data_IF_216017485630
#
_entry.id   IF_216017485630
#
_cell.length_a   1.000
_cell.length_b   1.000
_cell.length_c   1.000
_cell.angle_alpha   90.00
_cell.angle_beta   90.00
_cell.angle_gamma   90.00
#
_symmetry.space_group_name_H-M   'P 1'
#
loop_
_entity.id
_entity.type
_entity.pdbx_description
1 polymer ?
#
# COMPACT_ATOMS: atom_id res chain seq x y z
N UNK A 1 46.28 1.97 -47.78
CA UNK A 1 46.53 2.85 -45.87
C UNK A 1 44.66 2.20 -45.49
N UNK A 2 44.87 0.83 -44.82
CA UNK A 2 43.36 0.48 -44.04
C UNK A 2 43.50 0.75 -42.37
N UNK A 3 42.53 1.60 -42.19
CA UNK A 3 42.20 2.08 -40.64
C UNK A 3 40.51 1.86 -40.08
N UNK A 4 40.20 0.37 -40.17
CA UNK A 4 39.11 0.26 -39.85
C UNK A 4 38.97 0.20 -38.57
N UNK A 5 38.47 1.46 -37.74
CA UNK A 5 38.23 1.46 -36.57
C UNK A 5 37.30 1.09 -35.91
N UNK A 6 37.97 -0.21 -34.55
CA UNK A 6 37.26 -1.11 -34.06
C UNK A 6 36.58 -0.27 -33.13
N UNK A 7 35.60 0.35 -33.58
CA UNK A 7 34.70 0.59 -32.17
C UNK A 7 34.41 -0.45 -31.13
N UNK A 8 35.28 -0.13 -29.83
CA UNK A 8 35.08 -1.79 -29.19
C UNK A 8 33.47 -1.21 -28.03
N UNK A 9 32.73 -1.40 -28.47
CA UNK A 9 31.02 -1.28 -28.01
C UNK A 9 31.25 -2.30 -26.91
N UNK A 10 31.81 -1.89 -25.95
CA UNK A 10 31.87 -2.67 -24.58
C UNK A 10 30.47 -3.40 -23.87
N UNK A 11 29.64 -4.16 -24.30
CA UNK A 11 28.42 -4.39 -23.99
C UNK A 11 28.54 -4.82 -22.86
N UNK A 12 28.11 -3.73 -21.83
CA UNK A 12 27.66 -3.72 -20.46
C UNK A 12 27.15 -4.72 -19.96
N UNK A 13 27.62 -5.65 -19.14
CA UNK A 13 26.64 -7.03 -18.54
C UNK A 13 25.23 -7.06 -17.86
N UNK A 14 24.56 -7.85 -18.42
CA UNK A 14 23.20 -7.30 -17.88
C UNK A 14 23.25 -7.52 -16.06
N UNK A 15 22.47 -6.13 -15.65
CA UNK A 15 22.66 -5.86 -13.85
C UNK A 15 21.65 -7.34 -13.68
N UNK A 16 22.15 -7.64 -12.32
CA UNK A 16 21.68 -8.66 -12.16
C UNK A 16 21.21 -8.44 -10.30
N UNK A 17 20.39 -9.15 -9.34
CA UNK A 17 19.95 -8.69 -8.23
C UNK A 17 19.48 -7.56 -7.85
N UNK A 18 19.89 -6.52 -6.56
CA UNK A 18 19.88 -5.36 -6.10
C UNK A 18 20.51 -4.18 -6.86
N UNK A 19 21.26 -4.49 -8.07
CA UNK A 19 21.58 -3.69 -9.36
C UNK A 19 20.80 -3.26 -9.93
N UNK A 20 19.67 -4.38 -10.32
CA UNK A 20 18.65 -3.99 -11.53
C UNK A 20 17.74 -2.83 -10.65
N UNK A 21 17.42 -3.60 -9.50
CA UNK A 21 16.26 -2.67 -8.66
C UNK A 21 16.42 -1.15 -8.20
N UNK A 22 18.13 -0.82 -8.12
CA UNK A 22 18.53 0.30 -8.17
C UNK A 22 19.07 0.87 -9.41
N UNK A 23 18.90 0.27 -10.25
CA UNK A 23 18.89 1.47 -11.51
C UNK A 23 17.83 1.68 -12.05
N UNK A 24 16.80 0.42 -12.32
CA UNK A 24 15.19 1.06 -12.38
C UNK A 24 14.75 2.04 -11.65
N UNK A 25 14.88 2.25 -10.50
CA UNK A 25 14.28 3.47 -9.58
C UNK A 25 14.85 4.54 -9.87
N UNK A 26 16.52 4.59 -10.19
CA UNK A 26 16.77 5.73 -10.62
C UNK A 26 16.41 6.32 -12.14
N UNK A 27 16.16 5.96 -12.86
CA UNK A 27 15.64 5.57 -14.17
C UNK A 27 14.49 6.63 -14.16
N UNK A 28 13.51 6.30 -13.39
CA UNK A 28 12.16 6.54 -13.24
C UNK A 28 11.59 6.75 -11.79
N UNK A 29 11.94 7.48 -10.96
CA UNK A 29 11.88 7.40 -9.49
C UNK A 29 10.37 8.16 -8.89
N UNK A 30 10.02 8.60 -9.99
CA UNK A 30 8.50 9.35 -9.78
C UNK A 30 7.68 8.05 -9.79
N UNK A 31 7.11 6.91 -10.89
CA UNK A 31 6.98 6.03 -11.15
C UNK A 31 6.31 5.38 -9.70
N UNK A 32 8.12 5.16 -9.68
CA UNK A 32 8.31 3.63 -8.69
C UNK A 32 7.95 4.48 -7.21
N UNK A 33 8.24 5.64 -6.57
CA UNK A 33 7.64 6.05 -5.15
C UNK A 33 6.15 6.01 -5.65
N UNK A 34 5.54 6.54 -6.82
CA UNK A 34 3.49 6.68 -7.18
C UNK A 34 3.45 5.33 -6.51
N UNK A 35 4.05 4.12 -7.11
CA UNK A 35 3.41 2.63 -7.15
C UNK A 35 3.75 1.84 -5.79
N UNK A 36 5.11 2.57 -5.72
CA UNK A 36 5.19 1.98 -4.04
C UNK A 36 4.15 2.62 -2.94
N UNK A 37 3.70 3.63 -2.95
CA UNK A 37 2.69 4.35 -2.20
C UNK A 37 1.37 3.88 -2.26
N UNK A 38 0.97 3.59 -3.74
CA UNK A 38 0.01 3.07 -3.94
C UNK A 38 -0.54 1.21 -3.32
N UNK A 39 0.91 0.56 -3.57
CA UNK A 39 0.63 -1.02 -2.91
C UNK A 39 0.93 -0.65 -1.74
N UNK A 40 1.94 0.20 -0.66
CA UNK A 40 1.15 0.76 0.62
C UNK A 40 0.19 0.48 0.98
N UNK A 41 -0.45 1.25 0.55
CA UNK A 41 -2.21 1.90 0.96
C UNK A 41 -2.84 0.59 0.56
N UNK A 42 -3.07 -0.40 -0.26
CA UNK A 42 -3.87 -1.30 -0.38
C UNK A 42 -3.41 -2.37 -0.05
N UNK A 43 -2.03 -2.50 0.64
CA UNK A 43 -1.94 -3.29 1.66
C UNK A 43 -1.79 -3.22 2.96
N UNK A 44 -2.50 -1.79 3.04
CA UNK A 44 -3.20 -0.85 4.47
C UNK A 44 -4.58 -1.94 4.37
N UNK A 45 -5.06 -0.95 3.66
CA UNK A 45 -6.87 -1.31 3.11
C UNK A 45 -7.13 -2.32 3.17
N UNK A 46 -6.92 -3.32 2.26
CA UNK A 46 -7.38 -4.48 2.39
C UNK A 46 -7.38 -5.26 3.48
N UNK A 47 -5.98 -5.77 4.06
CA UNK A 47 -6.04 -6.66 5.47
C UNK A 47 -6.93 -6.25 6.50
N UNK A 48 -7.25 -4.76 6.61
CA UNK A 48 -8.28 -4.39 7.91
C UNK A 48 -9.35 -5.03 8.24
N UNK A 49 -10.26 -4.93 7.01
CA UNK A 49 -11.53 -5.74 6.87
C UNK A 49 -11.58 -7.75 6.68
N UNK A 50 -10.52 -7.80 6.89
CA UNK A 50 -10.17 -9.28 6.57
C UNK A 50 -9.87 -9.65 7.93
N UNK A 51 -9.16 -9.01 8.78
CA UNK A 51 -8.57 -9.23 10.15
C UNK A 51 -10.10 -8.94 10.85
N UNK A 52 -10.31 -8.17 10.86
CA UNK A 52 -12.02 -7.34 11.51
C UNK A 52 -12.80 -8.36 11.26
N UNK A 53 -13.23 -9.15 9.88
CA UNK A 53 -14.27 -10.05 9.53
C UNK A 53 -13.60 -11.45 10.19
N UNK A 54 -12.46 -11.54 10.09
CA UNK A 54 -12.14 -12.49 11.15
C UNK A 54 -12.16 -13.24 12.55
N UNK A 55 -11.88 -12.06 13.26
CA UNK A 55 -11.90 -11.27 14.75
C UNK A 55 -13.90 -12.06 14.99
N UNK A 56 -14.44 -11.30 14.34
CA UNK A 56 -15.83 -10.96 14.26
C UNK A 56 -16.71 -12.39 14.50
N UNK A 57 -15.53 -13.09 13.29
CA UNK A 57 -16.98 -14.39 12.88
C UNK A 57 -16.07 -15.81 13.86
N UNK A 58 -14.66 -15.61 14.48
CA UNK A 58 -14.01 -16.32 15.18
C UNK A 58 -14.86 -16.37 16.38
N UNK A 59 -15.37 -14.88 17.05
CA UNK A 59 -15.92 -15.03 18.29
C UNK A 59 -14.55 -14.84 19.46
N UNK A 60 -13.33 -14.43 18.61
CA UNK A 60 -12.06 -14.80 19.53
C UNK A 60 -12.26 -13.37 20.48
N UNK A 61 -11.51 -14.08 21.68
CA UNK A 61 -11.68 -13.01 23.13
C UNK A 61 -10.21 -12.53 22.62
N UNK A 62 -9.91 -11.09 23.30
CA UNK A 62 -8.62 -10.42 22.70
C UNK A 62 -8.08 -10.84 24.59
N UNK A 63 -7.32 -10.99 24.86
CA UNK A 63 -6.84 -11.77 26.12
C UNK A 63 -6.14 -10.69 26.73
N UNK A 64 -5.09 -9.90 25.91
CA UNK A 64 -4.35 -8.51 26.31
C UNK A 64 -5.34 -7.69 26.47
N UNK A 65 -6.78 -7.97 26.08
CA UNK A 65 -7.84 -6.44 26.55
C UNK A 65 -8.84 -7.16 27.83
N UNK A 66 -8.48 -6.31 29.17
CA UNK A 66 -9.56 -6.41 30.08
C UNK A 66 -10.87 -5.57 29.52
N UNK A 67 -11.94 -6.66 30.19
CA UNK A 67 -13.20 -6.11 30.10
C UNK A 67 -13.35 -5.18 30.08
N UNK A 68 -13.22 -4.27 31.65
CA UNK A 68 -13.14 -3.10 32.25
C UNK A 68 -12.91 -2.11 31.08
N UNK A 69 -11.96 -2.58 30.33
CA UNK A 69 -11.20 -1.36 29.14
C UNK A 69 -12.71 -1.29 27.87
N UNK A 70 -12.80 -2.69 27.70
CA UNK A 70 -13.89 -2.55 26.41
C UNK A 70 -14.91 -1.67 27.01
N UNK A 71 -15.74 -1.86 28.12
CA UNK A 71 -16.92 -0.86 28.69
C UNK A 71 -16.45 0.52 28.91
N UNK A 72 -15.48 0.40 29.32
CA UNK A 72 -14.93 1.83 28.93
C UNK A 72 -14.95 2.40 28.01
N UNK A 73 -14.37 1.98 26.98
CA UNK A 73 -13.91 2.49 25.46
C UNK A 73 -15.34 2.48 24.95
N UNK A 74 -16.25 1.64 25.05
CA UNK A 74 -17.82 1.10 24.28
C UNK A 74 -18.61 2.77 25.21
N UNK A 75 -18.42 3.18 26.51
CA UNK A 75 -18.72 4.24 27.04
C UNK A 75 -18.74 5.38 26.13
N UNK A 76 -17.39 5.93 25.91
CA UNK A 76 -16.39 6.94 25.59
C UNK A 76 -17.05 6.72 23.92
N UNK A 77 -17.39 5.74 23.59
CA UNK A 77 -17.54 5.80 21.67
C UNK A 77 -18.71 5.91 21.68
N UNK A 78 -20.02 5.48 22.76
CA UNK A 78 -21.08 5.65 22.59
C UNK A 78 -21.70 7.21 23.13
N UNK A 79 -20.84 8.12 23.71
CA UNK A 79 -21.51 9.69 24.06
C UNK A 79 -21.15 9.90 22.58
N UNK A 80 -19.83 9.75 21.61
CA UNK A 80 -19.46 10.44 20.37
C UNK A 80 -20.46 9.84 18.83
N UNK A 81 -20.76 8.67 19.37
CA UNK A 81 -22.32 7.70 17.95
C UNK A 81 -23.46 8.73 18.53
N UNK A 82 -23.74 8.93 19.93
CA UNK A 82 -25.02 9.31 20.40
C UNK A 82 -25.04 11.13 19.63
N UNK A 83 -23.85 11.95 19.64
CA UNK A 83 -23.31 13.29 19.28
C UNK A 83 -23.93 13.28 17.75
N UNK A 84 -23.61 12.24 16.71
CA UNK A 84 -23.87 11.99 15.54
C UNK A 84 -25.18 11.38 15.33
N UNK A 85 -26.02 10.88 16.06
CA UNK A 85 -27.39 10.42 15.87
C UNK A 85 -27.36 8.58 15.86
N UNK A 86 -26.16 8.33 15.93
CA UNK A 86 -25.99 6.81 16.28
C UNK A 86 -26.48 6.49 17.16
N UNK A 87 -27.01 5.14 17.30
CA UNK A 87 -26.99 4.32 18.47
C UNK A 87 -26.06 4.25 19.36
N UNK A 88 -26.20 3.87 20.55
CA UNK A 88 -24.96 3.93 21.63
C UNK A 88 -24.55 2.19 21.55
N UNK A 89 -23.16 1.67 21.86
CA UNK A 89 -22.92 0.33 22.16
C UNK A 89 -22.94 -0.07 23.14
N UNK A 90 -23.41 -0.82 23.18
CA UNK A 90 -23.51 -2.00 23.83
C UNK A 90 -22.10 -1.94 25.21
N UNK A 91 -22.58 -2.17 26.29
CA UNK A 91 -21.08 -2.10 27.02
C UNK A 91 -19.87 -3.63 26.96
N UNK A 92 -20.82 -4.33 26.13
CA UNK A 92 -19.90 -5.78 25.97
C UNK A 92 -19.49 -5.98 24.43
N UNK A 93 -20.04 -4.83 23.53
CA UNK A 93 -20.06 -4.94 22.09
C UNK A 93 -18.26 -5.40 21.95
N UNK A 94 -18.09 -5.82 20.92
CA UNK A 94 -16.82 -5.92 20.17
C UNK A 94 -16.27 -5.13 19.09
N UNK A 95 -17.08 -4.82 18.65
CA UNK A 95 -16.76 -4.06 17.36
C UNK A 95 -15.63 -2.99 17.35
N UNK A 96 -15.55 -1.92 18.61
CA UNK A 96 -14.40 -1.18 19.41
C UNK A 96 -12.97 -1.97 19.29
N UNK A 97 -13.26 -3.08 19.81
CA UNK A 97 -11.87 -4.13 20.52
C UNK A 97 -11.81 -4.96 19.30
N UNK A 98 -12.11 -5.11 18.13
CA UNK A 98 -11.80 -5.83 17.31
C UNK A 98 -11.52 -4.97 16.05
N UNK A 99 -12.23 -3.90 16.31
CA UNK A 99 -11.69 -2.56 14.82
C UNK A 99 -10.57 -2.09 15.61
N UNK A 100 -9.69 -2.03 16.56
CA UNK A 100 -8.86 -1.79 17.30
C UNK A 100 -7.85 -2.70 16.99
N UNK A 101 -7.98 -3.73 17.12
CA UNK A 101 -6.90 -5.40 17.28
C UNK A 101 -6.31 -5.33 15.57
N UNK A 102 -7.67 -5.17 14.79
CA UNK A 102 -7.47 -5.06 13.57
C UNK A 102 -6.42 -3.98 13.25
N UNK A 103 -6.63 -2.83 13.32
CA UNK A 103 -5.38 -1.69 12.76
C UNK A 103 -4.32 -2.44 14.14
N UNK A 104 -4.28 -2.47 14.86
CA UNK A 104 -3.09 -2.88 15.89
C UNK A 104 -2.14 -4.07 14.88
N UNK A 105 -2.81 -4.88 14.18
CA UNK A 105 -2.43 -6.39 13.85
C UNK A 105 -2.00 -5.81 12.50
N UNK A 106 -2.91 -4.84 11.42
CA UNK A 106 -2.19 -4.47 10.20
C UNK A 106 -0.98 -3.70 10.55
N UNK A 107 -0.63 -3.13 11.75
CA UNK A 107 0.27 -1.71 11.93
C UNK A 107 1.58 -3.08 12.21
N UNK A 108 0.96 -3.94 12.86
CA UNK A 108 3.06 -5.07 13.00
C UNK A 108 2.64 -5.47 11.81
N UNK A 109 2.17 -5.92 11.06
CA UNK A 109 2.37 -6.33 9.66
C UNK A 109 3.10 -4.87 8.88
N UNK A 110 3.70 -4.06 9.40
CA UNK A 110 4.64 -3.12 8.59
C UNK A 110 5.74 -3.42 7.99
N UNK A 111 6.53 -4.12 8.59
CA UNK A 111 7.93 -4.64 8.20
C UNK A 111 7.70 -5.38 6.59
N UNK A 112 6.68 -6.66 7.39
CA UNK A 112 6.11 -7.40 5.56
C UNK A 112 5.45 -6.71 4.70
N UNK A 113 4.50 -5.68 4.94
CA UNK A 113 4.02 -4.39 4.05
C UNK A 113 4.87 -4.05 3.14
N UNK A 114 6.00 -3.33 4.00
CA UNK A 114 6.58 -2.73 3.30
C UNK A 114 7.72 -3.53 2.12
N UNK A 115 8.40 -4.46 2.60
CA UNK A 115 9.05 -5.48 1.71
C UNK A 115 8.27 -6.24 0.48
N UNK A 116 6.98 -6.24 0.76
CA UNK A 116 6.32 -7.20 -0.13
C UNK A 116 5.72 -5.76 -1.00
N UNK A 117 5.40 -4.69 -0.76
CA UNK A 117 5.40 -3.13 -2.23
C UNK A 117 6.38 -2.65 -2.05
N UNK A 118 7.92 -3.09 -2.00
CA UNK A 118 9.36 -2.91 -2.31
C UNK A 118 9.33 -4.15 -3.28
N UNK A 119 8.99 -5.07 -3.38
CA UNK A 119 9.03 -6.21 -3.93
C UNK A 119 8.10 -5.92 -5.57
N UNK A 120 6.61 -5.70 -5.21
CA UNK A 120 5.92 -5.69 -6.36
C UNK A 120 6.02 -4.11 -7.01
N UNK A 121 6.38 -3.75 -6.52
CA UNK A 121 6.73 -2.39 -7.05
C UNK A 121 6.91 -1.92 -8.53
N UNK A 122 8.00 -2.98 -9.03
CA UNK A 122 8.82 -3.13 -10.30
C UNK A 122 7.81 -3.43 -11.40
N UNK A 123 7.62 -4.68 -10.50
CA UNK A 123 6.20 -5.57 -11.60
C UNK A 123 4.90 -4.51 -11.92
N UNK A 124 4.19 -3.50 -10.71
CA UNK A 124 3.49 -3.03 -11.31
C UNK A 124 3.48 -1.54 -11.63
N UNK A 125 5.15 -1.06 -11.68
CA UNK A 125 5.20 0.35 -12.17
C UNK A 125 5.15 -0.02 -13.99
N UNK A 126 5.98 -1.19 -14.50
CA UNK A 126 5.97 -1.61 -15.51
C UNK A 126 4.43 -2.38 -16.29
N UNK A 127 4.20 -2.87 -15.28
CA UNK A 127 2.67 -2.75 -16.03
C UNK A 127 1.60 -2.29 -16.11
N UNK A 128 1.26 -1.44 -14.62
CA UNK A 128 -0.13 -0.93 -14.85
C UNK A 128 0.59 0.63 -15.41
N UNK A 129 1.87 1.32 -15.16
CA UNK A 129 1.65 2.69 -15.02
C UNK A 129 2.12 2.93 -16.74
N UNK A 130 2.98 2.37 -16.95
CA UNK A 130 3.72 2.31 -18.53
C UNK A 130 2.45 2.42 -19.22
N UNK A 131 1.41 1.44 -19.34
CA UNK A 131 0.05 2.01 -20.55
C UNK A 131 -0.64 3.16 -19.86
N UNK A 132 -1.28 3.00 -18.50
CA UNK A 132 -1.95 4.66 -17.90
C UNK A 132 -1.47 5.92 -18.37
N UNK A 133 0.27 5.84 -18.29
CA UNK A 133 1.02 7.26 -18.34
C UNK A 133 0.62 7.64 -20.14
N UNK A 134 1.42 6.42 -21.04
CA UNK A 134 0.86 6.28 -22.53
C UNK A 134 -0.27 7.13 -22.72
N UNK A 135 -1.24 6.50 -22.51
CA UNK A 135 -2.85 7.25 -22.36
C UNK A 135 -2.75 8.43 -22.08
N UNK A 136 -3.12 8.95 -20.86
CA UNK A 136 -2.84 10.03 -19.78
C UNK A 136 -1.83 10.79 -20.88
N UNK A 137 -0.59 10.59 -20.90
CA UNK A 137 -0.35 11.89 -21.87
C UNK A 137 -0.77 12.42 -23.59
N UNK A 138 -1.27 10.96 -23.87
CA UNK A 138 -1.84 11.44 -25.67
C UNK A 138 -3.09 12.47 -25.50
N UNK A 139 -3.67 12.14 -24.20
CA UNK A 139 -4.96 12.99 -23.92
C UNK A 139 -4.61 14.35 -23.29
N UNK A 140 -3.55 14.79 -22.86
CA UNK A 140 -3.26 15.93 -22.73
C UNK A 140 -2.35 16.52 -23.21
N UNK A 141 -2.08 16.13 -24.25
CA UNK A 141 -1.09 16.71 -25.32
C UNK A 141 -1.90 17.45 -26.35
N UNK A 142 -2.02 18.94 -26.14
CA UNK A 142 -3.01 20.10 -26.43
C UNK A 142 -1.71 19.93 -28.15
N UNK A 143 -2.86 20.13 -29.34
CA UNK A 143 -2.29 20.10 -30.66
C UNK A 143 -2.19 21.39 -30.97
N UNK A 144 -0.21 20.54 -31.48
CA UNK A 144 0.55 21.91 -31.61
C UNK A 144 -0.02 22.56 -33.06
N UNK A 145 -0.71 23.76 -32.72
CA UNK A 145 -1.21 24.58 -33.62
C UNK A 145 0.65 25.30 -34.75
N UNK A 146 0.81 24.58 -35.57
CA UNK A 146 1.78 24.93 -36.75
C UNK A 146 0.91 26.06 -37.49
N UNK A 147 1.68 26.96 -37.08
CA UNK A 147 1.47 27.90 -38.06
C UNK A 147 2.30 28.26 -39.74
#
# INVERSE_FOLDING_TARGET
>A
MIFRRLASTTASAPLKGWRKYAHQFRDKPASYMTTFALLHEITAIVPLPIVYYTLEYSGWHIPLVPQEAIEEGNRIMSKLRTRYGYEPLAPDSRIMVNLATSYAVVKAMMPLRIAASVALTPFFAERMVGPLLGSFRRLFKKPTTTN
#
